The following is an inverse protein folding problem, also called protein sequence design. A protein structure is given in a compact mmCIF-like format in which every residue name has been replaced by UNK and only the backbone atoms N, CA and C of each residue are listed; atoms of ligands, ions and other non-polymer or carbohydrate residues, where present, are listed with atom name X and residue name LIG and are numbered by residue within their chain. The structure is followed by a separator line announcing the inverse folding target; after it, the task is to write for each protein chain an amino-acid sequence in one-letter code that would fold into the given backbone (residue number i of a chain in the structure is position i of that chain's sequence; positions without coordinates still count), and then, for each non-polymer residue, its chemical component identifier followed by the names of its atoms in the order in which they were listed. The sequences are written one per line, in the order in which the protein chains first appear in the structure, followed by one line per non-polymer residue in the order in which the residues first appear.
data_IF_974849451359
#
_entry.id   IF_974849451359
#
_cell.length_a   1.000
_cell.length_b   1.000
_cell.length_c   1.000
_cell.angle_alpha   90.00
_cell.angle_beta   90.00
_cell.angle_gamma   90.00
#
_symmetry.space_group_name_H-M   'P 1'
#
loop_
_entity.id
_entity.type
_entity.pdbx_description
1 polymer ?
#
# COMPACT_ATOMS: atom_id res chain seq x y z
N UNK A 1 -4.14 -18.68 1.13
CA UNK A 1 -2.75 -17.28 1.54
C UNK A 1 -2.84 -16.16 1.67
N UNK A 2 -3.21 -15.49 2.21
CA UNK A 2 -3.28 -14.52 3.21
C UNK A 2 -3.00 -13.03 2.80
N UNK A 3 -4.36 -12.75 1.55
CA UNK A 3 -4.29 -11.98 0.75
C UNK A 3 -3.88 -10.14 1.36
N UNK A 4 -2.81 -9.62 0.94
CA UNK A 4 -2.67 -8.31 1.28
C UNK A 4 -3.71 -7.21 1.14
N UNK A 5 -4.76 -7.24 -0.11
CA UNK A 5 -5.62 -6.67 0.47
C UNK A 5 -7.18 -6.96 -0.61
N UNK A 6 -8.58 -6.74 0.19
CA UNK A 6 -9.52 -6.85 -0.96
C UNK A 6 -9.89 -5.85 -1.55
N UNK A 7 -9.96 -6.81 -3.02
CA UNK A 7 -10.94 -5.59 -3.88
C UNK A 7 -12.34 -5.36 -3.49
N UNK A 8 -12.36 -4.12 -3.27
CA UNK A 8 -14.40 -3.63 -3.54
C UNK A 8 -14.69 -3.25 -4.65
N UNK A 9 -13.78 -3.05 -5.72
CA UNK A 9 -14.52 -2.78 -6.45
C UNK A 9 -13.40 -2.36 -7.91
N UNK A 10 -13.69 -2.32 -9.20
CA UNK A 10 -12.57 -2.08 -9.83
C UNK A 10 -11.58 -1.10 -9.73
N UNK A 11 -10.48 -1.14 -9.74
CA UNK A 11 -9.77 -0.63 -9.31
C UNK A 11 -9.66 0.04 -7.82
N UNK A 12 -10.44 -0.23 -7.26
CA UNK A 12 -10.44 -0.04 -5.43
C UNK A 12 -10.47 -1.39 -4.74
N UNK A 13 -9.57 -1.05 -3.80
CA UNK A 13 -8.75 -1.94 -2.41
C UNK A 13 -8.36 -0.90 -1.06
N UNK A 14 -8.99 -2.63 -0.17
CA UNK A 14 -8.78 -2.35 1.25
C UNK A 14 -7.84 -2.75 1.32
N UNK A 15 -6.55 -2.06 2.13
CA UNK A 15 -4.73 -2.58 2.05
C UNK A 15 -5.57 -3.17 3.95
N UNK A 16 -4.11 -4.17 3.60
CA UNK A 16 -4.23 -4.54 4.90
C UNK A 16 -3.53 -3.70 6.26
N UNK A 17 -2.95 -3.23 5.57
CA UNK A 17 -1.52 -1.87 6.20
C UNK A 17 -2.53 -0.28 6.37
N UNK A 18 -3.64 -0.05 5.80
CA UNK A 18 -4.38 1.06 5.26
C UNK A 18 -6.25 1.06 5.54
N UNK A 19 -6.44 0.07 6.46
CA UNK A 19 -7.59 -0.60 6.39
C UNK A 19 -9.27 0.26 6.87
N UNK A 20 -8.86 1.84 7.67
CA UNK A 20 -10.23 2.52 7.52
C UNK A 20 -10.16 3.61 5.94
N UNK A 21 -9.41 3.40 4.96
CA UNK A 21 -9.78 4.09 4.35
C UNK A 21 -9.18 3.39 2.83
N UNK A 22 -9.85 3.51 1.94
CA UNK A 22 -9.97 2.92 0.39
C UNK A 22 -9.06 3.32 -0.45
N UNK A 23 -8.31 2.30 -1.20
CA UNK A 23 -6.84 2.94 -2.22
C UNK A 23 -7.59 2.82 -3.93
N UNK A 24 -7.43 3.98 -4.43
CA UNK A 24 -7.89 3.49 -6.05
C UNK A 24 -6.63 3.47 -6.78
N UNK A 25 -6.56 2.63 -8.07
CA UNK A 25 -5.65 2.08 -8.96
C UNK A 25 -5.51 3.62 -9.78
N UNK A 26 -4.70 4.34 -9.72
CA UNK A 26 -3.81 5.40 -10.94
C UNK A 26 -2.75 4.71 -11.90
N UNK A 27 -3.42 4.78 -13.41
CA UNK A 27 -2.67 4.16 -14.07
C UNK A 27 -1.97 5.03 -15.01
N UNK A 28 -2.10 6.62 -14.35
CA UNK A 28 -1.57 7.43 -15.09
C UNK A 28 0.16 7.49 -15.36
N UNK A 29 0.88 7.10 -16.08
CA UNK A 29 1.89 6.77 -16.23
C UNK A 29 2.64 8.01 -16.70
N UNK A 30 2.22 8.96 -16.80
CA UNK A 30 2.79 10.46 -17.18
C UNK A 30 2.49 11.76 -16.05
N UNK A 31 3.01 11.03 -14.60
CA UNK A 31 3.02 11.97 -13.42
C UNK A 31 3.50 12.95 -13.66
N UNK A 32 3.92 14.07 -13.43
CA UNK A 32 5.28 14.97 -13.13
C UNK A 32 5.74 14.29 -11.67
N UNK A 33 7.19 14.17 -11.96
CA UNK A 33 7.94 14.28 -10.90
C UNK A 33 7.72 14.51 -9.22
N UNK A 34 7.27 13.97 -8.34
CA UNK A 34 7.52 14.82 -7.36
C UNK A 34 8.18 13.98 -5.94
N UNK A 35 8.62 14.73 -5.52
CA UNK A 35 9.54 14.27 -4.48
C UNK A 35 9.42 14.05 -2.96
N UNK A 36 8.13 14.63 -2.60
CA UNK A 36 7.09 14.42 -1.33
C UNK A 36 6.25 13.17 -1.54
N UNK A 37 6.13 12.58 -2.70
CA UNK A 37 5.33 11.62 -2.93
C UNK A 37 6.12 10.36 -3.13
N UNK A 38 6.16 9.44 -1.34
CA UNK A 38 6.85 8.35 -1.35
C UNK A 38 5.81 6.99 -1.12
N UNK A 39 6.16 5.88 -2.05
CA UNK A 39 5.42 4.67 -1.60
C UNK A 39 6.03 4.31 0.13
N UNK A 40 4.58 3.97 0.67
CA UNK A 40 4.44 3.78 1.98
C UNK A 40 5.19 2.69 2.45
N UNK A 41 5.07 1.34 1.38
CA UNK A 41 5.99 0.20 1.66
C UNK A 41 7.65 0.21 1.52
N UNK A 42 7.11 0.85 0.56
CA UNK A 42 9.16 0.96 0.17
C UNK A 42 10.08 2.20 0.26
N UNK A 43 9.85 3.33 0.75
CA UNK A 43 9.76 4.16 0.89
C UNK A 43 10.77 5.13 0.03
N UNK A 44 10.34 4.77 -1.17
CA UNK A 44 10.71 4.99 -2.82
C UNK A 44 9.89 6.37 -3.34
N UNK A 45 10.21 7.05 -4.06
CA UNK A 45 9.28 8.14 -4.57
C UNK A 45 8.50 7.48 -5.42
N UNK A 46 7.13 7.80 -6.22
CA UNK A 46 6.55 7.53 -7.00
C UNK A 46 6.67 8.52 -8.62
N UNK A 47 7.08 7.85 -9.07
CA UNK A 47 7.45 9.05 -10.43
C UNK A 47 6.97 7.80 -11.91
N UNK A 48 6.71 6.56 -11.52
CA UNK A 48 5.84 5.90 -12.85
C UNK A 48 5.52 4.69 -12.65
N UNK A 49 4.37 4.37 -13.33
CA UNK A 49 3.74 2.84 -13.37
C UNK A 49 2.41 3.22 -12.39
N UNK A 50 2.31 1.85 -12.43
CA UNK A 50 0.66 1.90 -11.82
C UNK A 50 1.26 2.22 -10.10
N UNK A 51 0.25 3.24 -9.46
CA UNK A 51 -0.10 3.07 -8.19
C UNK A 51 -1.29 3.22 -7.36
N UNK A 52 -1.46 2.55 -6.17
CA UNK A 52 -2.68 2.68 -5.32
C UNK A 52 -2.20 3.89 -4.79
N UNK A 53 -3.14 5.15 -4.76
CA UNK A 53 -3.43 6.24 -3.60
C UNK A 53 -4.89 6.18 -3.18
N UNK A 54 -4.64 6.71 -1.90
CA UNK A 54 -5.54 7.22 -0.98
C UNK A 54 -6.36 7.76 -1.56
N UNK A 55 -7.92 8.13 -1.14
CA UNK A 55 -9.22 8.71 -2.11
C UNK A 55 -9.08 10.00 -0.71
N UNK A 56 -8.75 9.72 0.29
CA UNK A 56 -8.85 10.38 1.79
C UNK A 56 -7.95 11.23 2.45
N UNK A 57 -6.35 10.69 2.18
CA UNK A 57 -4.91 10.83 2.64
C UNK A 57 -3.77 10.12 1.17
N UNK A 58 -2.99 10.98 2.21
CA UNK A 58 -1.45 10.73 1.36
C UNK A 58 -0.41 9.73 1.47
N UNK A 59 -1.52 8.69 1.65
CA UNK A 59 -1.23 6.92 1.61
C UNK A 59 -0.93 6.96 0.40
N UNK A 60 -0.01 6.57 -0.09
CA UNK A 60 0.41 6.01 -1.96
C UNK A 60 1.29 4.69 -1.53
N UNK A 61 1.12 3.67 -2.38
CA UNK A 61 1.79 2.37 -2.60
C UNK A 61 2.12 2.38 -4.13
N UNK A 62 2.81 1.76 -4.94
CA UNK A 62 3.07 0.98 -5.86
C UNK A 62 2.28 -0.18 -5.83
N UNK A 63 1.76 -0.07 -7.35
CA UNK A 63 1.17 -1.59 -7.56
C UNK A 63 1.85 -2.54 -7.39
N UNK A 64 3.19 -2.94 -7.64
CA UNK A 64 3.88 -4.14 -7.14
C UNK A 64 4.02 -4.09 -5.38
N UNK A 65 4.04 -2.97 -4.84
CA UNK A 65 4.19 -2.64 -3.31
C UNK A 65 3.15 -3.25 -2.35
N UNK A 66 1.51 -2.80 -2.96
CA UNK A 66 0.33 -3.46 -3.07
C UNK A 66 0.36 -5.49 -2.95
N UNK A 67 0.92 -5.78 -4.16
CA UNK A 67 0.57 -7.33 -4.13
C UNK A 67 2.08 -7.96 -3.77
N UNK A 68 1.98 -7.20 -2.88
CA UNK A 68 3.55 -7.95 -1.74
C UNK A 68 2.87 -8.57 -0.60
N UNK A 69 3.52 -9.93 -0.80
CA UNK A 69 3.03 -11.23 0.32
C UNK A 69 3.22 -10.83 1.89
N UNK A 70 2.00 -10.60 2.61
CA UNK A 70 1.96 -10.82 4.17
C UNK A 70 3.18 -11.65 4.69
N UNK A 71 3.64 -12.48 4.14
CA UNK A 71 3.95 -14.09 4.54
C UNK A 71 5.62 -14.18 4.32
N UNK A 72 6.67 -14.07 5.28
CA UNK A 72 7.48 -14.23 4.76
C UNK A 72 7.81 -15.48 5.88
N UNK A 73 9.02 -16.09 5.35
CA UNK A 73 10.15 -17.57 5.94
C UNK A 73 11.21 -17.16 5.87
N UNK A 74 11.67 -16.72 7.34
CA UNK A 74 13.02 -16.32 7.87
C UNK A 74 13.72 -17.40 8.38
N UNK A 75 14.89 -17.50 8.07
CA UNK A 75 15.75 -18.48 8.38
C UNK A 75 16.33 -18.93 9.82
N UNK A 76 15.59 -17.83 10.35
CA UNK A 76 16.28 -17.82 11.92
C UNK A 76 14.49 -18.46 12.68
N UNK A 77 13.65 -18.08 11.77
CA UNK A 77 12.50 -19.07 12.61
C UNK A 77 11.75 -19.82 12.05
N UNK A 78 11.42 -21.20 12.81
CA UNK A 78 10.92 -22.34 11.95
C UNK A 78 9.40 -22.10 10.84
N UNK A 79 8.41 -21.13 11.76
CA UNK A 79 7.60 -20.51 11.51
C UNK A 79 7.23 -19.61 10.36
N UNK A 80 6.17 -19.53 9.54
CA UNK A 80 6.00 -18.10 9.15
C UNK A 80 5.41 -17.24 9.76
N UNK A 81 6.03 -16.09 9.21
CA UNK A 81 5.82 -15.13 9.60
C UNK A 81 4.76 -14.00 9.05
N UNK A 82 3.54 -13.45 9.73
CA UNK A 82 2.68 -13.40 9.16
C UNK A 82 2.93 -11.48 9.51
N UNK A 83 2.60 -10.24 8.46
CA UNK A 83 2.75 -9.11 9.16
C UNK A 83 1.05 -8.78 9.19
N UNK A 84 1.43 -8.10 10.29
CA UNK A 84 -0.01 -7.26 10.72
C UNK A 84 0.04 -5.68 10.97
N UNK A 85 -1.03 -5.08 10.44
CA UNK A 85 -0.94 -3.64 10.80
C UNK A 85 -1.14 -3.53 11.68
N UNK A 86 -0.82 -2.29 12.48
CA UNK A 86 -1.10 -1.58 13.74
C UNK A 86 -2.28 -1.12 13.40
N UNK A 87 -3.21 -0.63 14.06
CA UNK A 87 -4.52 -0.05 14.09
C UNK A 87 -3.96 1.15 14.90
N UNK A 88 -3.00 1.97 13.74
CA UNK A 88 -2.48 3.73 14.23
C UNK A 88 -4.05 4.58 13.59
N UNK A 89 -4.40 5.20 14.44
CA UNK A 89 -5.42 6.39 14.35
C UNK A 89 -4.93 7.43 13.35
N UNK A 90 -5.83 8.01 12.75
CA UNK A 90 -5.66 8.65 11.11
C UNK A 90 -4.72 9.73 11.83
N UNK A 91 -3.81 10.38 11.63
CA UNK A 91 -3.36 11.30 11.61
C UNK A 91 -4.28 12.49 10.97
N UNK A 92 -5.19 12.86 11.21
CA UNK A 92 -5.70 14.08 10.36
C UNK A 92 -4.91 15.09 10.47
N UNK A 93 -4.04 15.38 9.42
CA UNK A 93 -3.39 16.92 8.64
C UNK A 93 -4.44 17.81 8.81
N UNK A 94 -4.37 18.76 9.30
CA UNK A 94 -5.29 19.90 9.39
C UNK A 94 -4.79 21.07 8.23
#
# INVERSE_FOLDING_TARGET
EVEPFVRISDGIIQHFSHQHHHLKLDEDTSRDYDEDKLCQCCVMPVFSGNLYSCMQCDFILHEACANLSRRIHHPVHPHMLTLVARCDDVRKSE
#
